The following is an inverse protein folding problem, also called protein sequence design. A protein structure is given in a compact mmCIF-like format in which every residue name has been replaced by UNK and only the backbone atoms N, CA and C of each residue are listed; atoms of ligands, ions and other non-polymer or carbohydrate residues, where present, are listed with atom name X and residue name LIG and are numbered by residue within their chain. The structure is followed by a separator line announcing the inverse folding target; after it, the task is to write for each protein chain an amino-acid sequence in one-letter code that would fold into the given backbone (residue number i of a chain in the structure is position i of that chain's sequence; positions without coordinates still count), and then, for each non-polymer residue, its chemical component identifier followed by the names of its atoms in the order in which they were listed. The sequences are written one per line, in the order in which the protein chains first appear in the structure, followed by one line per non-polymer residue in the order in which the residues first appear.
data_IF_031870231869
#
_entry.id   IF_031870231869
#
_cell.length_a   1.000
_cell.length_b   1.000
_cell.length_c   1.000
_cell.angle_alpha   90.00
_cell.angle_beta   90.00
_cell.angle_gamma   90.00
#
_symmetry.space_group_name_H-M   'P 1'
#
loop_
_entity.id
_entity.type
_entity.pdbx_description
1 polymer ?
#
# COMPACT_ATOMS: atom_id res chain seq x y z
N UNK A 1 -22.49 21.13 33.17
CA UNK A 1 -23.65 20.48 32.11
C UNK A 1 -23.97 21.58 31.22
N UNK A 2 -24.55 22.22 32.19
CA UNK A 2 -25.46 23.13 30.87
C UNK A 2 -25.02 24.14 29.70
N UNK A 3 -24.02 24.35 29.85
CA UNK A 3 -23.19 24.91 28.53
C UNK A 3 -22.80 24.03 27.85
N UNK A 4 -22.61 22.51 27.56
CA UNK A 4 -22.23 21.60 26.87
C UNK A 4 -23.92 21.36 25.89
N UNK A 5 -24.83 20.86 26.54
CA UNK A 5 -26.33 20.89 25.94
C UNK A 5 -26.47 22.08 25.18
N UNK A 6 -26.36 23.30 25.60
CA UNK A 6 -26.39 24.19 24.79
C UNK A 6 -26.35 24.51 23.39
N UNK A 7 -24.88 23.93 23.28
CA UNK A 7 -24.17 24.26 22.45
C UNK A 7 -24.02 23.05 21.22
N UNK A 8 -24.92 22.07 21.81
CA UNK A 8 -25.22 20.36 21.35
C UNK A 8 -26.40 20.53 20.44
N UNK A 9 -27.20 21.70 21.06
CA UNK A 9 -28.71 21.88 20.82
C UNK A 9 -28.41 23.10 19.54
N UNK A 10 -27.82 23.95 19.66
CA UNK A 10 -27.47 25.19 18.86
C UNK A 10 -26.49 24.54 17.46
N UNK A 11 -25.98 23.84 17.72
CA UNK A 11 -25.46 22.99 16.33
C UNK A 11 -26.10 22.12 15.56
N UNK A 12 -26.92 21.40 16.09
CA UNK A 12 -28.22 20.90 15.25
C UNK A 12 -29.08 21.77 14.55
N UNK A 13 -30.04 22.87 15.28
CA UNK A 13 -30.21 23.93 14.87
C UNK A 13 -30.12 24.34 13.93
N UNK A 14 -28.70 24.58 13.85
CA UNK A 14 -28.08 25.27 12.30
C UNK A 14 -27.61 24.25 11.72
N UNK A 15 -27.20 22.84 11.93
CA UNK A 15 -27.39 22.09 10.67
C UNK A 15 -28.62 22.08 9.92
N UNK A 16 -30.22 22.20 10.54
CA UNK A 16 -31.13 22.60 10.06
C UNK A 16 -31.23 22.92 9.14
N UNK A 17 -31.20 24.67 9.59
CA UNK A 17 -31.62 26.23 9.54
C UNK A 17 -30.28 26.57 8.59
N UNK A 18 -29.50 26.68 8.91
CA UNK A 18 -28.17 26.89 7.72
C UNK A 18 -27.34 26.01 7.79
N UNK A 19 -27.50 25.37 6.93
CA UNK A 19 -26.67 24.27 6.71
C UNK A 19 -25.08 25.13 5.89
N UNK A 20 -24.88 26.20 5.72
CA UNK A 20 -23.46 26.86 5.50
C UNK A 20 -23.07 27.43 6.44
N UNK A 21 -23.49 27.91 7.40
CA UNK A 21 -22.96 28.36 8.41
C UNK A 21 -22.28 27.03 9.13
N UNK A 22 -23.52 26.06 9.19
CA UNK A 22 -22.94 24.62 10.40
C UNK A 22 -21.34 24.14 9.56
N UNK A 23 -21.49 24.30 8.30
CA UNK A 23 -20.14 23.66 7.45
C UNK A 23 -18.88 24.04 7.86
N UNK A 24 -19.45 25.31 7.79
CA UNK A 24 -18.36 26.55 7.95
C UNK A 24 -17.39 26.44 9.51
N UNK A 25 -18.45 26.79 10.59
CA UNK A 25 -18.15 26.09 11.89
C UNK A 25 -17.64 24.88 12.27
N UNK A 26 -18.01 24.00 11.45
CA UNK A 26 -17.28 22.49 11.68
C UNK A 26 -16.11 22.15 11.21
N UNK A 27 -15.96 23.07 10.38
CA UNK A 27 -14.50 22.97 9.24
C UNK A 27 -13.44 23.96 10.68
N UNK A 28 -13.98 24.95 10.51
CA UNK A 28 -13.24 25.56 11.42
C UNK A 28 -12.54 25.24 13.07
N UNK A 29 -13.91 24.55 13.35
CA UNK A 29 -13.29 23.70 14.10
C UNK A 29 -12.24 22.62 14.50
N UNK A 30 -12.43 21.64 13.24
CA UNK A 30 -11.86 20.49 12.74
C UNK A 30 -10.54 21.55 12.74
N UNK A 31 -10.34 22.30 11.61
CA UNK A 31 -8.85 23.20 11.89
C UNK A 31 -8.08 23.40 13.14
N UNK A 32 -8.95 24.00 13.85
CA UNK A 32 -8.58 23.80 15.43
C UNK A 32 -7.75 22.59 16.31
N UNK A 33 -8.62 21.79 16.02
CA UNK A 33 -8.08 20.29 16.33
C UNK A 33 -6.99 19.56 15.75
N UNK A 34 -7.13 19.83 14.28
CA UNK A 34 -5.68 19.84 13.81
C UNK A 34 -4.34 20.45 14.14
N UNK A 35 -4.61 21.39 14.41
CA UNK A 35 -3.35 22.77 14.44
C UNK A 35 -3.13 21.99 15.83
N UNK A 36 -3.66 21.62 16.74
CA UNK A 36 -3.46 21.47 18.07
C UNK A 36 -2.76 19.92 18.21
N UNK A 37 -3.55 19.01 17.38
CA UNK A 37 -2.62 17.87 17.53
C UNK A 37 -1.33 17.89 16.40
N UNK A 38 -1.15 19.19 15.79
CA UNK A 38 0.29 19.45 14.69
C UNK A 38 1.36 19.73 15.64
N UNK A 39 1.24 20.77 16.45
CA UNK A 39 1.92 21.38 17.17
C UNK A 39 2.37 20.50 18.79
N UNK A 40 1.56 19.78 19.37
CA UNK A 40 1.94 19.17 20.11
C UNK A 40 2.29 17.37 20.09
N UNK A 41 1.82 16.98 19.35
CA UNK A 41 2.39 15.54 19.05
C UNK A 41 3.09 15.63 17.52
N UNK A 42 2.32 15.65 15.98
CA UNK A 42 3.54 16.05 15.42
C UNK A 42 4.93 16.53 15.34
N UNK A 43 4.86 17.74 15.60
CA UNK A 43 6.00 18.26 15.28
C UNK A 43 7.16 17.81 16.14
N UNK A 44 6.71 17.94 17.02
CA UNK A 44 7.53 16.91 18.25
C UNK A 44 8.02 15.77 17.75
N UNK A 45 7.12 14.92 17.10
CA UNK A 45 7.98 13.36 16.43
C UNK A 45 8.66 13.17 15.37
N UNK A 46 8.36 14.89 14.72
CA UNK A 46 9.19 14.82 13.18
C UNK A 46 10.74 15.69 13.90
N UNK A 47 10.74 16.55 15.21
CA UNK A 47 11.57 16.71 15.67
C UNK A 47 13.01 15.13 16.04
N UNK A 48 12.10 14.46 17.06
CA UNK A 48 12.46 13.64 17.35
C UNK A 48 13.19 12.17 16.28
N UNK A 49 12.32 11.90 15.19
CA UNK A 49 13.01 11.19 14.05
C UNK A 49 14.07 11.95 13.30
N UNK A 50 14.48 13.51 13.10
CA UNK A 50 15.47 14.12 12.80
C UNK A 50 16.77 13.84 13.91
N UNK A 51 16.34 14.33 14.98
CA UNK A 51 18.07 13.87 15.82
C UNK A 51 18.00 12.21 15.83
N UNK A 52 17.12 11.47 15.51
CA UNK A 52 17.48 10.13 15.79
C UNK A 52 18.32 9.81 14.35
N UNK A 53 17.73 10.29 13.31
CA UNK A 53 18.61 10.04 12.03
C UNK A 53 19.99 10.82 11.73
N UNK A 54 19.92 12.03 12.52
CA UNK A 54 21.30 12.78 12.81
C UNK A 54 22.09 11.77 13.63
N UNK A 55 21.93 11.83 14.39
CA UNK A 55 22.62 11.27 15.77
C UNK A 55 22.98 9.80 15.72
N UNK A 56 22.71 8.79 14.80
CA UNK A 56 22.74 7.05 15.06
C UNK A 56 23.10 6.74 13.97
N UNK A 57 24.05 5.86 13.51
CA UNK A 57 24.85 5.14 12.69
C UNK A 57 23.85 4.16 12.35
N UNK A 58 23.11 3.67 13.41
CA UNK A 58 22.20 2.22 13.02
C UNK A 58 20.44 2.56 13.40
N UNK A 59 19.75 2.85 12.53
CA UNK A 59 18.62 2.70 12.62
C UNK A 59 17.54 1.54 12.40
N UNK A 60 16.64 1.14 13.60
CA UNK A 60 15.45 0.63 13.70
C UNK A 60 13.96 1.55 13.24
N UNK A 61 13.58 0.72 12.75
CA UNK A 61 12.16 0.90 12.04
C UNK A 61 11.28 -0.39 12.99
N UNK A 62 9.82 0.46 13.22
CA UNK A 62 8.99 -0.73 13.49
C UNK A 62 8.04 -0.37 12.04
N UNK A 63 6.89 -1.41 11.53
CA UNK A 63 5.90 -1.56 10.69
C UNK A 63 5.56 -2.43 11.12
N UNK A 64 3.44 -1.93 11.34
CA UNK A 64 2.63 -2.91 12.15
C UNK A 64 1.39 -2.76 10.21
N UNK A 65 1.25 -2.23 9.58
CA UNK A 65 0.35 -2.32 8.59
C UNK A 65 0.28 -3.36 7.87
N UNK A 66 -0.81 -2.74 6.69
CA UNK A 66 -0.87 -4.71 5.45
C UNK A 66 0.42 -4.89 4.69
N UNK A 67 0.25 -5.75 4.42
CA UNK A 67 1.42 -5.95 3.14
C UNK A 67 2.49 -5.23 2.50
N UNK A 68 0.90 -4.40 1.83
CA UNK A 68 1.34 -2.95 0.71
C UNK A 68 1.80 -1.85 1.56
N UNK A 69 1.28 -1.81 3.12
CA UNK A 69 2.00 -0.60 3.40
C UNK A 69 3.52 -0.60 3.81
N UNK A 70 4.12 -2.30 4.13
CA UNK A 70 5.81 -2.22 4.15
C UNK A 70 6.22 -2.30 3.04
N UNK A 71 5.47 -2.67 1.84
CA UNK A 71 6.51 -2.65 0.34
C UNK A 71 6.27 -1.39 0.09
N UNK A 72 5.61 -0.28 0.67
CA UNK A 72 5.35 1.13 0.40
C UNK A 72 6.03 1.91 1.08
N UNK A 73 6.80 1.00 2.31
CA UNK A 73 7.93 1.89 3.38
C UNK A 73 8.96 1.58 2.53
N UNK A 74 9.58 1.07 2.01
CA UNK A 74 10.87 0.30 1.53
C UNK A 74 11.53 1.81 0.59
N UNK A 75 11.15 2.09 -0.23
CA UNK A 75 12.05 3.47 -0.61
C UNK A 75 11.92 4.39 0.43
N UNK A 76 12.29 4.96 1.34
CA UNK A 76 12.43 5.57 2.28
C UNK A 76 13.43 4.87 3.23
N UNK A 77 13.38 3.44 3.52
CA UNK A 77 14.13 2.46 4.08
C UNK A 77 15.61 2.34 3.12
N UNK A 78 15.26 2.31 2.39
CA UNK A 78 16.75 1.99 1.22
C UNK A 78 17.06 3.75 1.00
N UNK A 79 16.40 4.48 0.72
CA UNK A 79 16.94 6.03 1.25
C UNK A 79 17.61 6.31 2.51
N UNK A 80 17.34 6.14 3.08
CA UNK A 80 18.07 5.78 4.37
C UNK A 80 19.36 5.11 4.71
N UNK A 81 19.20 4.13 3.67
CA UNK A 81 20.67 2.87 4.05
C UNK A 81 22.05 3.28 3.72
N UNK A 82 21.96 4.63 2.62
CA UNK A 82 22.56 5.02 1.80
C UNK A 82 23.68 5.60 3.06
N UNK A 83 23.06 6.18 4.17
CA UNK A 83 24.42 6.79 5.18
C UNK A 83 24.03 6.22 6.34
N UNK A 84 23.00 5.29 6.55
CA UNK A 84 22.98 4.66 8.01
C UNK A 84 22.93 2.54 7.58
N UNK A 85 22.77 1.62 8.61
CA UNK A 85 22.66 0.92 8.95
C UNK A 85 20.75 0.65 9.26
N UNK A 86 20.34 -0.60 8.63
CA UNK A 86 19.21 0.14 8.76
C UNK A 86 18.25 -1.70 9.01
N UNK A 87 17.88 -1.91 10.08
CA UNK A 87 17.17 -3.04 10.74
C UNK A 87 15.42 -2.27 10.65
N UNK A 88 14.49 -3.73 10.05
CA UNK A 88 12.95 -3.19 10.19
C UNK A 88 12.16 -4.68 11.01
N UNK A 89 12.13 -3.99 12.20
CA UNK A 89 10.75 -5.15 12.89
C UNK A 89 9.76 -4.58 12.57
N UNK A 90 8.78 -6.05 12.53
CA UNK A 90 7.38 -5.90 12.13
C UNK A 90 6.70 -6.62 13.15
N UNK A 91 6.14 -6.16 13.48
CA UNK A 91 4.69 -5.92 14.66
C UNK A 91 3.41 -6.86 14.02
N UNK A 92 3.14 -8.17 14.91
CA UNK A 92 2.49 -9.00 14.35
C UNK A 92 0.92 -8.90 15.25
N UNK A 93 -0.32 -9.48 14.58
CA UNK A 93 -1.46 -9.18 15.67
C UNK A 93 -1.92 -7.98 16.09
N UNK A 94 -1.45 -7.35 15.06
CA UNK A 94 -1.99 -5.56 16.02
C UNK A 94 -3.51 -5.39 15.35
N UNK A 95 -4.27 -4.95 16.19
CA UNK A 95 -5.99 -4.98 16.31
C UNK A 95 -5.64 -3.64 14.96
N UNK A 96 -7.09 -3.54 14.16
CA UNK A 96 -7.49 -2.64 13.62
C UNK A 96 -8.79 -2.76 14.12
N UNK A 97 -8.70 -1.24 14.60
CA UNK A 97 -9.80 -0.73 15.70
C UNK A 97 -10.82 0.42 14.85
N UNK A 98 -10.82 -0.45 13.37
CA UNK A 98 -11.84 0.63 12.28
C UNK A 98 -12.94 -0.57 12.01
N UNK A 99 -13.60 -0.60 12.46
CA UNK A 99 -15.40 -1.23 11.86
C UNK A 99 -15.11 -1.41 10.40
N UNK A 100 -14.74 -0.52 9.72
CA UNK A 100 -15.10 0.05 8.04
C UNK A 100 -13.75 -0.73 8.23
N UNK A 101 -12.74 -1.58 8.31
CA UNK A 101 -11.61 -1.83 7.55
C UNK A 101 -11.24 -2.99 7.86
N UNK A 102 -12.35 -3.94 8.48
CA UNK A 102 -12.73 -5.28 8.83
C UNK A 102 -13.62 -6.09 7.93
N UNK A 103 -14.81 -5.43 6.85
CA UNK A 103 -15.26 -5.87 6.05
C UNK A 103 -14.36 -6.76 5.07
N UNK A 104 -14.55 -7.81 4.22
CA UNK A 104 -13.80 -8.85 3.28
C UNK A 104 -12.69 -8.54 3.65
N UNK A 105 -11.85 -8.24 4.52
CA UNK A 105 -10.15 -8.50 4.99
C UNK A 105 -9.89 -9.52 5.40
N UNK A 106 -8.86 -10.26 4.60
CA UNK A 106 -8.54 -11.57 4.78
C UNK A 106 -7.74 -12.12 6.18
N UNK A 107 -7.30 -11.06 6.85
CA UNK A 107 -7.09 -11.17 8.32
C UNK A 107 -7.85 -10.98 9.22
N UNK A 108 -9.29 -10.43 9.09
CA UNK A 108 -9.77 -10.71 10.12
C UNK A 108 -9.59 -8.99 10.67
N UNK A 109 -10.17 -8.76 11.82
CA UNK A 109 -9.38 -7.64 13.17
C UNK A 109 -7.94 -7.47 13.14
N UNK A 110 -6.97 -8.03 12.30
CA UNK A 110 -5.86 -7.87 12.91
C UNK A 110 -5.08 -7.51 11.19
N UNK A 111 -4.19 -6.45 11.58
CA UNK A 111 -3.50 -5.91 10.07
C UNK A 111 -2.47 -7.10 9.69
N UNK A 112 -1.87 -7.97 10.55
CA UNK A 112 -1.06 -8.80 10.21
C UNK A 112 -0.43 -9.90 10.88
N UNK A 113 -0.96 -11.60 10.00
CA UNK A 113 -0.74 -12.81 10.87
C UNK A 113 0.55 -13.02 10.97
N UNK A 114 1.27 -13.73 11.50
CA UNK A 114 1.91 -14.55 11.62
C UNK A 114 2.59 -15.16 10.20
N UNK A 115 1.55 -15.74 9.92
CA UNK A 115 1.55 -16.65 8.33
C UNK A 115 1.76 -15.88 7.70
N UNK A 116 1.68 -14.18 7.43
CA UNK A 116 1.44 -13.38 6.39
C UNK A 116 2.99 -13.09 6.55
N UNK A 117 3.17 -12.48 7.62
CA UNK A 117 4.66 -12.17 7.61
C UNK A 117 5.76 -13.14 7.50
N UNK A 118 5.49 -14.67 7.97
CA UNK A 118 6.44 -15.30 7.73
C UNK A 118 6.48 -15.38 6.15
N UNK A 119 5.64 -15.49 4.61
CA UNK A 119 6.04 -15.37 3.34
C UNK A 119 6.62 -14.58 3.25
N UNK A 120 6.24 -13.20 3.91
CA UNK A 120 7.11 -11.78 3.51
C UNK A 120 8.99 -11.50 3.72
N UNK A 121 9.15 -12.60 4.72
CA UNK A 121 10.44 -12.41 5.43
C UNK A 121 11.50 -12.30 4.76
N UNK A 122 11.38 -13.86 3.73
CA UNK A 122 11.80 -14.03 2.16
C UNK A 122 12.65 -13.21 1.83
N UNK A 123 11.42 -12.54 1.01
CA UNK A 123 11.77 -10.98 0.20
C UNK A 123 12.14 -10.11 1.08
N UNK A 124 12.21 -9.54 2.43
CA UNK A 124 12.65 -8.57 3.14
C UNK A 124 14.08 -8.51 3.42
N UNK A 125 14.28 -9.91 3.57
CA UNK A 125 15.41 -10.52 3.62
C UNK A 125 16.91 -10.53 2.56
N UNK A 126 15.95 -10.50 1.02
CA UNK A 126 17.13 -10.42 0.33
C UNK A 126 17.50 -9.16 0.03
N UNK A 127 16.94 -7.73 0.60
CA UNK A 127 16.90 -6.30 0.48
C UNK A 127 18.35 -6.54 0.70
N UNK A 128 19.44 -5.61 -0.14
CA UNK A 128 20.35 -5.20 0.44
C UNK A 128 20.79 -3.99 1.28
N UNK A 129 19.48 -3.20 1.51
CA UNK A 129 19.60 -2.27 2.51
C UNK A 129 18.84 -2.46 3.22
N UNK A 130 18.64 -3.77 4.09
CA UNK A 130 18.07 -4.09 5.07
C UNK A 130 19.06 -4.72 5.90
N UNK A 131 19.52 -4.46 6.96
CA UNK A 131 20.68 -5.39 7.51
C UNK A 131 19.99 -6.51 8.34
N UNK A 132 18.92 -6.42 8.95
CA UNK A 132 18.16 -7.46 9.27
C UNK A 132 16.42 -7.52 9.21
N UNK A 133 15.81 -8.15 9.60
CA UNK A 133 14.13 -8.47 10.14
C UNK A 133 13.54 -9.26 10.51
N UNK A 134 12.75 -8.78 11.59
CA UNK A 134 13.24 -9.75 13.09
C UNK A 134 11.77 -9.06 13.55
N UNK A 135 10.53 -10.03 13.89
CA UNK A 135 9.84 -9.73 14.69
C UNK A 135 9.75 -8.70 15.96
N UNK A 136 8.93 -8.05 16.40
CA UNK A 136 8.79 -7.27 17.18
C UNK A 136 8.58 -7.75 18.46
N UNK A 137 9.37 -7.35 19.82
CA UNK A 137 9.24 -7.99 20.21
C UNK A 137 9.81 -7.06 22.04
N UNK A 138 9.47 -5.78 21.66
CA UNK A 138 9.14 -5.21 22.80
C UNK A 138 10.11 -4.28 22.91
N UNK A 139 11.27 -4.38 22.02
CA UNK A 139 12.77 -3.73 21.98
C UNK A 139 12.54 -1.92 21.84
N UNK A 140 13.32 -1.68 22.13
CA UNK A 140 13.28 0.39 21.86
C UNK A 140 13.58 0.17 20.20
N UNK A 141 12.58 1.29 19.38
CA UNK A 141 12.55 1.31 18.15
C UNK A 141 12.77 2.73 18.15
N UNK A 142 13.68 3.24 16.94
CA UNK A 142 14.52 4.49 16.85
C UNK A 142 12.72 5.28 15.71
N UNK A 143 12.77 4.28 14.82
CA UNK A 143 11.45 5.22 14.21
C UNK A 143 10.21 4.12 14.52
N UNK A 144 9.19 4.48 14.51
CA UNK A 144 8.17 3.65 13.82
C UNK A 144 7.43 4.67 12.79
N UNK A 145 7.27 3.49 12.10
CA UNK A 145 6.88 4.03 10.45
C UNK A 145 5.32 3.75 10.43
N UNK A 146 4.68 3.40 11.76
CA UNK A 146 3.30 3.04 11.76
C UNK A 146 2.68 4.75 12.11
N UNK A 147 3.12 5.82 12.66
CA UNK A 147 3.50 7.24 13.04
C UNK A 147 2.58 7.86 12.14
N UNK A 148 2.92 7.35 10.67
CA UNK A 148 2.56 7.84 9.62
C UNK A 148 0.18 8.26 9.70
N UNK A 149 0.16 6.90 10.21
CA UNK A 149 -1.38 7.33 10.69
C UNK A 149 -2.07 8.46 11.44
N UNK A 150 -1.19 9.01 12.15
CA UNK A 150 -1.65 9.88 13.73
C UNK A 150 -0.76 10.98 12.94
N UNK A 151 -0.46 11.36 11.53
CA UNK A 151 -0.67 12.45 10.62
C UNK A 151 -1.97 13.24 10.33
N UNK A 152 -1.87 14.82 10.52
CA UNK A 152 -3.27 14.75 10.17
C UNK A 152 -3.41 15.12 8.40
N UNK A 153 -3.22 14.07 7.96
CA UNK A 153 -3.35 13.99 6.66
C UNK A 153 -4.71 13.19 6.24
N UNK A 154 -5.09 13.21 4.40
CA UNK A 154 -6.14 12.45 4.12
C UNK A 154 -5.79 10.91 4.27
N UNK A 155 -6.28 9.89 4.67
CA UNK A 155 -5.72 8.49 4.35
C UNK A 155 -7.01 7.80 3.35
N UNK A 156 -7.57 8.40 2.70
CA UNK A 156 -8.41 8.23 1.69
C UNK A 156 -8.08 7.72 0.41
N UNK A 157 -7.16 7.83 0.35
CA UNK A 157 -5.83 7.87 -1.22
C UNK A 157 -4.91 6.57 0.05
N UNK A 158 -4.39 5.52 -0.86
CA UNK A 158 -3.34 4.96 -0.75
C UNK A 158 -2.24 5.65 -1.65
N UNK A 159 -0.81 5.84 -0.30
CA UNK A 159 0.55 6.49 -0.78
C UNK A 159 1.75 6.11 -0.26
N UNK A 160 2.73 5.56 -1.09
CA UNK A 160 3.83 5.31 -0.86
C UNK A 160 4.64 6.50 -0.09
N UNK A 161 3.94 7.60 -0.40
CA UNK A 161 4.71 9.08 -0.31
C UNK A 161 4.65 9.57 1.35
N UNK A 162 3.87 8.73 2.52
CA UNK A 162 3.59 8.87 3.56
C UNK A 162 4.55 8.84 4.50
N UNK A 163 5.41 8.03 4.35
CA UNK A 163 6.86 7.43 4.69
C UNK A 163 8.03 9.10 4.74
N UNK A 164 7.47 9.21 3.71
CA UNK A 164 8.74 10.38 3.00
C UNK A 164 7.88 11.40 4.19
N UNK A 165 6.97 11.89 3.74
CA UNK A 165 6.19 12.84 4.93
C UNK A 165 6.59 12.76 6.16
N UNK A 166 6.80 11.47 6.51
CA UNK A 166 7.22 11.19 8.56
C UNK A 166 8.68 11.49 8.49
N UNK A 167 10.04 11.08 7.53
CA UNK A 167 11.18 11.30 7.92
C UNK A 167 11.94 12.28 7.32
N UNK A 168 10.89 13.36 6.46
CA UNK A 168 11.73 14.39 5.57
C UNK A 168 12.51 13.90 4.42
N UNK A 169 12.54 12.62 4.17
CA UNK A 169 13.40 12.16 2.68
C UNK A 169 12.19 11.71 1.87
N UNK A 170 12.82 11.84 0.27
CA UNK A 170 11.79 11.89 -1.05
C UNK A 170 12.52 11.06 -1.79
N UNK A 171 12.87 9.49 -1.41
CA UNK A 171 13.37 8.73 -2.88
C UNK A 171 12.77 9.14 -3.86
N UNK A 172 13.21 8.87 -5.11
CA UNK A 172 12.96 8.53 -6.44
C UNK A 172 12.07 7.21 -6.14
N UNK A 173 11.04 7.51 -7.13
CA UNK A 173 9.99 6.24 -7.08
C UNK A 173 9.96 5.98 -8.76
N UNK A 174 11.01 6.47 -9.45
CA UNK A 174 11.35 6.06 -10.72
C UNK A 174 11.85 4.84 -10.72
N UNK A 175 12.49 4.12 -9.89
CA UNK A 175 13.75 3.48 -9.77
C UNK A 175 13.26 1.76 -8.87
N UNK A 176 13.25 0.86 -9.20
CA UNK A 176 12.95 -0.66 -8.27
C UNK A 176 13.05 -0.15 -6.74
N UNK A 177 12.85 -0.20 -5.91
CA UNK A 177 12.98 -0.19 -4.40
C UNK A 177 12.48 -1.66 -4.05
N UNK A 178 12.56 -2.82 -4.81
CA UNK A 178 12.77 -4.56 -4.34
C UNK A 178 13.92 -4.78 -5.67
N UNK A 179 14.49 -5.39 -4.77
CA UNK A 179 16.04 -6.09 -5.44
C UNK A 179 16.61 -7.22 -4.80
N UNK A 180 17.48 -7.65 -5.62
CA UNK A 180 17.68 -9.04 -5.82
C UNK A 180 16.50 -10.00 -5.93
N UNK A 181 16.12 -9.58 -6.84
CA UNK A 181 14.90 -11.00 -7.42
C UNK A 181 14.96 -11.53 -8.42
N UNK A 182 15.20 -12.54 -8.71
CA UNK A 182 16.06 -13.76 -10.52
C UNK A 182 15.01 -13.22 -10.96
N UNK A 183 15.01 -13.52 -12.40
CA UNK A 183 13.94 -13.93 -13.52
C UNK A 183 14.23 -15.24 -13.79
N UNK A 184 13.10 -15.74 -14.17
CA UNK A 184 12.80 -17.17 -14.49
C UNK A 184 11.93 -17.19 -15.87
N UNK A 185 12.93 -17.54 -16.35
CA UNK A 185 12.51 -17.90 -18.08
C UNK A 185 11.41 -18.12 -18.08
N UNK A 186 10.44 -19.50 -17.65
CA UNK A 186 9.09 -20.04 -17.76
C UNK A 186 8.21 -18.75 -17.73
N UNK A 187 8.31 -17.32 -16.86
CA UNK A 187 7.46 -16.45 -16.88
C UNK A 187 7.74 -15.67 -18.16
N UNK A 188 8.65 -15.03 -18.58
CA UNK A 188 8.69 -14.34 -19.55
C UNK A 188 7.67 -13.45 -20.77
N UNK A 189 7.14 -14.72 -20.84
CA UNK A 189 5.99 -14.47 -21.59
C UNK A 189 4.05 -14.50 -20.98
N UNK A 190 4.50 -14.32 -19.95
CA UNK A 190 3.17 -14.55 -18.91
C UNK A 190 2.65 -13.22 -18.26
N UNK A 191 1.11 -13.24 -18.82
CA UNK A 191 0.41 -12.33 -18.23
C UNK A 191 -0.08 -12.56 -16.79
N UNK A 192 0.38 -11.92 -15.67
CA UNK A 192 0.39 -12.11 -14.02
C UNK A 192 -0.38 -11.32 -13.77
N UNK A 193 -1.67 -11.71 -13.14
CA UNK A 193 -2.62 -11.26 -12.81
C UNK A 193 -2.86 -11.81 -10.92
N UNK A 194 -3.36 -10.52 -10.11
CA UNK A 194 -2.89 -10.52 -8.72
C UNK A 194 -3.78 -9.26 -8.74
N UNK A 195 -5.82 -10.10 -8.21
CA UNK A 195 -6.74 -8.92 -8.17
C UNK A 195 -7.36 -9.20 -7.24
N UNK A 196 -7.37 -8.46 -5.54
CA UNK A 196 -8.07 -8.68 -4.58
C UNK A 196 -10.18 -8.41 -5.35
N UNK A 197 -10.52 -9.20 -3.94
CA UNK A 197 -12.13 -8.89 -3.64
C UNK A 197 -12.37 -7.30 -3.47
N UNK A 198 -11.28 -6.63 -2.83
CA UNK A 198 -11.43 -5.49 -2.51
C UNK A 198 -11.23 -4.45 -3.66
N UNK A 199 -11.60 -3.07 -3.74
CA UNK A 199 -11.57 -1.94 -4.47
C UNK A 199 -11.16 -2.71 -6.04
N UNK A 200 -11.94 -3.52 -6.61
CA UNK A 200 -12.56 -3.99 -8.07
C UNK A 200 -13.39 -2.86 -8.58
N UNK A 201 -12.89 -2.65 -10.19
CA UNK A 201 -13.79 -2.30 -10.77
C UNK A 201 -15.14 -2.75 -11.67
N UNK A 202 -16.20 -2.82 -11.04
CA UNK A 202 -17.34 -3.71 -11.76
C UNK A 202 -17.47 -3.61 -13.24
N UNK A 203 -17.26 -2.30 -14.11
CA UNK A 203 -17.37 -1.84 -14.99
C UNK A 203 -16.36 -2.51 -16.08
N UNK A 204 -15.29 -3.26 -15.85
CA UNK A 204 -14.15 -3.92 -16.03
C UNK A 204 -15.02 -5.55 -16.57
N UNK A 205 -14.31 -5.80 -17.58
CA UNK A 205 -14.33 -6.90 -18.23
C UNK A 205 -12.70 -7.69 -19.03
N UNK A 206 -12.57 -8.71 -18.02
CA UNK A 206 -10.88 -9.42 -18.25
C UNK A 206 -10.96 -10.38 -19.64
N UNK A 207 -12.35 -10.21 -20.15
CA UNK A 207 -12.91 -11.37 -21.28
C UNK A 207 -11.46 -11.38 -22.49
N UNK A 208 -11.64 -10.62 -22.75
CA UNK A 208 -10.58 -10.55 -23.92
C UNK A 208 -9.01 -11.15 -23.53
N UNK A 209 -8.70 -11.24 -22.47
CA UNK A 209 -7.44 -12.45 -21.80
C UNK A 209 -7.83 -13.61 -22.60
N UNK A 210 -8.92 -13.85 -22.94
CA UNK A 210 -9.31 -15.37 -23.46
C UNK A 210 -8.12 -15.33 -24.74
N UNK A 211 -8.06 -14.52 -25.26
CA UNK A 211 -6.97 -14.62 -26.99
C UNK A 211 -5.72 -14.85 -26.28
N UNK A 212 -5.31 -14.58 -25.53
CA UNK A 212 -3.29 -15.19 -25.04
C UNK A 212 -3.22 -16.21 -24.23
N UNK A 213 -2.45 -17.36 -24.57
CA UNK A 213 -2.34 -18.37 -24.12
C UNK A 213 -1.38 -18.54 -22.44
N UNK A 214 -0.81 -17.44 -22.42
CA UNK A 214 -0.22 -17.68 -21.07
C UNK A 214 -0.71 -16.43 -20.40
N UNK A 215 -2.09 -17.00 -19.18
CA UNK A 215 -2.40 -16.57 -18.15
C UNK A 215 -2.18 -17.01 -16.76
N UNK A 216 -1.81 -16.01 -15.85
CA UNK A 216 -1.21 -16.98 -14.95
C UNK A 216 -1.88 -16.12 -13.35
N UNK A 217 -2.88 -15.88 -13.09
CA UNK A 217 -3.24 -15.90 -11.18
C UNK A 217 -2.44 -16.52 -10.16
N UNK A 218 -1.77 -15.31 -9.36
CA UNK A 218 -0.83 -15.33 -8.74
C UNK A 218 -1.90 -14.67 -7.11
N UNK A 219 -2.31 -15.26 -6.16
CA UNK A 219 -2.98 -14.42 -5.12
C UNK A 219 -3.88 -15.96 -4.35
N UNK A 220 -5.09 -15.35 -3.50
CA UNK A 220 -5.84 -16.59 -2.99
C UNK A 220 -6.96 -17.28 -4.04
N UNK A 221 -7.18 -18.29 -3.73
CA UNK A 221 -7.54 -19.72 -4.40
C UNK A 221 -9.65 -18.60 -4.64
N UNK A 222 -9.65 -18.13 -4.06
CA UNK A 222 -11.44 -17.64 -4.13
C UNK A 222 -11.06 -15.99 -4.77
N UNK A 223 -10.07 -15.51 -5.20
CA UNK A 223 -9.69 -14.33 -5.68
C UNK A 223 -9.84 -15.06 -7.23
N UNK A 224 -8.79 -15.92 -7.41
CA UNK A 224 -8.32 -16.50 -8.52
C UNK A 224 -9.77 -16.92 -9.19
N UNK A 225 -11.17 -18.14 -8.41
CA UNK A 225 -12.59 -18.51 -8.83
C UNK A 225 -13.19 -17.26 -9.59
N UNK A 226 -13.31 -15.69 -8.57
CA UNK A 226 -13.80 -15.06 -9.12
C UNK A 226 -13.54 -14.44 -10.42
N UNK A 227 -12.22 -14.57 -10.75
CA UNK A 227 -11.79 -14.08 -11.84
C UNK A 227 -11.48 -14.99 -13.11
N UNK A 228 -11.95 -16.06 -12.64
CA UNK A 228 -11.86 -17.19 -14.12
C UNK A 228 -13.14 -17.38 -14.67
N UNK A 229 -14.31 -16.99 -13.69
CA UNK A 229 -15.83 -16.82 -14.44
C UNK A 229 -15.39 -16.42 -15.79
N UNK A 230 -14.42 -15.12 -15.61
CA UNK A 230 -14.42 -14.23 -17.05
C UNK A 230 -12.88 -15.07 -18.22
N UNK A 231 -12.11 -15.50 -17.64
CA UNK A 231 -10.34 -15.68 -18.00
C UNK A 231 -10.93 -17.28 -18.36
N UNK A 232 -11.09 -18.20 -19.01
CA UNK A 232 -11.58 -19.38 -19.46
C UNK A 232 -9.95 -20.21 -19.28
N UNK A 233 -9.10 -19.97 -19.25
CA UNK A 233 -8.08 -19.84 -19.74
C UNK A 233 -6.44 -19.51 -18.70
N UNK A 234 -7.30 -19.33 -17.58
CA UNK A 234 -6.61 -18.61 -16.31
C UNK A 234 -5.99 -20.13 -15.64
N UNK A 235 -4.75 -19.93 -15.64
CA UNK A 235 -3.72 -20.62 -14.57
C UNK A 235 -4.05 -20.24 -13.06
N UNK A 236 -4.28 -21.18 -12.30
CA UNK A 236 -3.84 -20.77 -10.72
C UNK A 236 -2.65 -20.83 -9.84
N UNK A 237 -1.55 -20.36 -8.91
CA UNK A 237 -0.79 -20.86 -8.60
C UNK A 237 -0.38 -20.06 -7.31
N UNK A 238 -0.32 -20.91 -6.53
CA UNK A 238 -0.33 -21.00 -4.97
C UNK A 238 1.35 -20.23 -5.02
N UNK A 239 1.80 -19.41 -4.34
CA UNK A 239 3.46 -19.10 -4.07
C UNK A 239 3.67 -19.75 -3.15
N UNK A 240 4.77 -19.94 -2.48
CA UNK A 240 5.20 -20.64 -1.23
C UNK A 240 5.49 -19.22 -0.03
N UNK A 241 6.67 -18.57 -1.04
CA UNK A 241 6.47 -17.22 -0.19
C UNK A 241 6.27 -15.94 -1.38
N UNK A 242 6.37 -14.73 -0.47
CA UNK A 242 6.52 -13.75 -1.30
C UNK A 242 7.68 -13.37 -2.15
N UNK A 243 8.94 -13.74 -1.90
CA UNK A 243 10.34 -13.90 -2.59
C UNK A 243 9.84 -14.59 -4.23
N UNK A 244 9.59 -15.88 -4.07
CA UNK A 244 8.89 -15.87 -5.59
C UNK A 244 7.54 -15.79 -6.09
N UNK A 245 6.80 -15.23 -5.54
CA UNK A 245 5.77 -13.97 -6.05
C UNK A 245 6.57 -12.75 -6.71
N UNK A 246 7.46 -12.53 -5.60
CA UNK A 246 8.20 -11.33 -6.66
C UNK A 246 8.78 -11.70 -7.54
N UNK A 247 10.07 -12.98 -7.90
CA UNK A 247 10.20 -13.32 -8.94
C UNK A 247 9.14 -13.53 -10.22
N UNK A 248 8.10 -14.55 -9.99
CA UNK A 248 7.15 -14.87 -11.03
C UNK A 248 6.53 -13.22 -11.34
N UNK A 249 6.44 -12.31 -10.76
CA UNK A 249 6.08 -10.63 -11.15
C UNK A 249 7.24 -10.25 -11.99
N UNK A 250 8.58 -10.05 -11.17
CA UNK A 250 9.67 -9.75 -12.53
C UNK A 250 9.87 -10.17 -13.67
N UNK A 251 9.82 -11.26 -13.38
CA UNK A 251 9.57 -12.16 -15.22
C UNK A 251 8.86 -12.19 -15.91
N UNK A 252 7.36 -11.48 -15.67
CA UNK A 252 6.16 -11.53 -16.13
C UNK A 252 6.71 -10.32 -17.39
N UNK A 253 5.49 -10.91 -18.56
CA UNK A 253 5.19 -9.70 -19.65
C UNK A 253 4.64 -8.27 -19.03
N UNK A 254 3.54 -8.87 -18.40
CA UNK A 254 3.04 -7.88 -17.84
C UNK A 254 2.42 -8.20 -16.73
N UNK A 255 2.24 -7.56 -15.96
CA UNK A 255 1.33 -7.58 -14.27
C UNK A 255 0.52 -6.75 -14.47
N UNK A 256 -0.81 -7.35 -14.27
CA UNK A 256 -2.33 -6.91 -14.17
C UNK A 256 -3.09 -6.94 -12.48
N UNK A 257 -3.48 -5.54 -11.74
CA UNK A 257 -3.72 -5.60 -10.45
C UNK A 257 -4.82 -4.23 -10.31
N UNK A 258 -5.51 -4.82 -9.19
CA UNK A 258 -6.32 -3.67 -8.45
C UNK A 258 -5.29 -3.26 -7.44
N UNK A 259 -5.98 -2.28 -6.40
CA UNK A 259 -5.10 -1.57 -5.80
C UNK A 259 -4.95 -2.20 -4.17
N UNK A 260 -4.06 -3.20 -4.21
CA UNK A 260 -3.65 -4.50 -3.27
C UNK A 260 -2.19 -4.93 -3.48
N UNK A 261 -1.91 -5.37 -2.53
CA UNK A 261 -0.32 -5.80 -2.48
C UNK A 261 0.31 -6.38 -3.68
N UNK A 262 -0.60 -6.99 -4.78
CA UNK A 262 0.19 -7.45 -5.38
C UNK A 262 0.86 -6.22 -7.13
N UNK A 263 -0.23 -5.12 -6.49
CA UNK A 263 0.01 -4.47 -7.12
C UNK A 263 1.60 -3.25 -6.34
N UNK A 264 1.06 -3.07 -4.96
CA UNK A 264 2.50 -2.40 -4.49
C UNK A 264 3.64 -3.48 -4.83
N UNK A 265 3.47 -4.74 -4.70
CA UNK A 265 5.17 -5.44 -5.34
C UNK A 265 5.14 -4.81 -6.86
N UNK A 266 4.33 -5.17 -7.41
CA UNK A 266 4.73 -4.42 -8.99
C UNK A 266 5.34 -3.12 -9.21
N UNK A 267 4.92 -2.06 -8.54
CA UNK A 267 4.99 -0.97 -8.50
C UNK A 267 6.82 -1.07 -8.27
N UNK A 268 7.15 -1.45 -6.70
CA UNK A 268 8.20 -2.15 -6.21
C UNK A 268 9.51 -2.60 -6.95
N UNK A 269 9.38 -2.93 -8.20
CA UNK A 269 9.65 -3.94 -8.62
C UNK A 269 9.87 -3.24 -10.24
N UNK A 270 9.29 -2.00 -10.93
CA UNK A 270 9.09 -1.42 -11.89
C UNK A 270 9.17 -1.88 -13.02
N UNK A 271 8.34 -3.62 -12.61
CA UNK A 271 7.99 -4.04 -14.21
C UNK A 271 6.62 -3.26 -14.99
N UNK A 272 6.41 -3.61 -16.12
CA UNK A 272 4.96 -3.41 -16.68
C UNK A 272 3.57 -3.72 -16.38
N UNK A 273 3.07 -2.84 -15.65
CA UNK A 273 1.97 -3.45 -14.99
C UNK A 273 0.77 -1.98 -15.36
N UNK A 274 -0.31 -2.52 -14.84
CA UNK A 274 -1.78 -1.51 -15.53
C UNK A 274 -2.65 -1.98 -13.87
N UNK A 275 -3.00 -1.00 -13.52
CA UNK A 275 -3.62 -0.38 -12.33
C UNK A 275 -4.96 -0.55 -12.92
N UNK A 276 -5.87 -1.61 -12.27
CA UNK A 276 -7.44 -1.32 -11.87
C UNK A 276 -8.01 -0.77 -11.03
N UNK A 277 -8.20 0.71 -11.37
CA UNK A 277 -9.03 1.87 -10.53
C UNK A 277 -10.79 1.71 -10.39
N UNK A 278 -10.88 1.94 -9.32
CA UNK A 278 -12.39 1.75 -8.94
C UNK A 278 -12.36 3.17 -9.07
N UNK A 279 -13.87 3.38 -10.12
CA UNK A 279 -13.93 4.96 -10.19
C UNK A 279 -15.05 5.77 -9.02
N UNK A 280 -14.97 5.49 -7.78
CA UNK A 280 -15.70 5.77 -6.78
C UNK A 280 -14.47 6.04 -5.57
N UNK A 281 -13.46 5.43 -5.44
CA UNK A 281 -12.06 5.55 -5.06
C UNK A 281 -11.50 6.48 -5.42
N UNK A 282 -10.44 7.38 -4.86
CA UNK A 282 -9.35 8.25 -5.25
C UNK A 282 -8.41 7.53 -5.89
N UNK A 283 -7.75 8.81 -7.07
CA UNK A 283 -7.06 8.26 -7.96
C UNK A 283 -5.31 8.16 -7.16
N UNK A 284 -5.06 6.96 -7.62
CA UNK A 284 -3.69 6.82 -7.41
C UNK A 284 -2.88 6.29 -8.98
N UNK A 285 -1.70 7.52 -8.58
CA UNK A 285 -0.59 7.33 -10.47
C UNK A 285 0.22 6.21 -9.93
N UNK A 286 0.06 5.39 -10.71
CA UNK A 286 1.57 4.74 -10.60
C UNK A 286 3.01 5.44 -11.32
N UNK A 287 3.98 5.00 -10.69
CA UNK A 287 5.30 5.95 -10.63
C UNK A 287 6.26 5.21 -11.78
N UNK A 288 6.50 5.16 -13.22
CA UNK A 288 7.57 5.27 -14.20
C UNK A 288 6.89 4.80 -15.55
N UNK A 289 7.69 4.52 -16.24
CA UNK A 289 7.49 4.58 -17.97
C UNK A 289 6.35 3.66 -18.22
N UNK A 290 6.81 2.35 -17.58
CA UNK A 290 5.37 1.25 -18.02
C UNK A 290 4.34 0.79 -16.94
N UNK A 291 4.11 2.06 -17.11
CA UNK A 291 3.19 1.88 -15.56
C UNK A 291 1.66 2.36 -15.61
N UNK A 292 0.88 2.31 -15.89
CA UNK A 292 -0.56 2.77 -15.98
C UNK A 292 -2.33 2.28 -14.75
N UNK A 293 -2.67 3.66 -14.87
CA UNK A 293 -4.17 2.99 -14.37
C UNK A 293 -5.38 3.31 -15.39
N UNK A 294 -6.18 2.45 -15.47
CA UNK A 294 -7.28 2.12 -16.23
C UNK A 294 -8.44 2.49 -15.04
N UNK A 295 -9.73 3.21 -15.98
CA UNK A 295 -10.94 3.38 -15.08
C UNK A 295 -11.84 2.83 -16.55
N UNK A 296 -11.70 2.80 -17.50
CA UNK A 296 -12.71 2.30 -18.76
C UNK A 296 -12.00 1.21 -19.58
N UNK A 297 -13.14 0.29 -20.71
CA UNK A 297 -12.48 -0.83 -20.51
C UNK A 297 -11.71 -0.60 -22.03
N UNK A 298 -11.86 0.47 -22.83
CA UNK A 298 -11.59 1.19 -23.91
C UNK A 298 -9.57 0.80 -23.39
N UNK A 299 -9.86 1.71 -22.83
CA UNK A 299 -8.39 2.72 -21.98
C UNK A 299 -7.42 0.93 -21.83
N UNK A 300 -7.97 0.38 -21.20
CA UNK A 300 -7.24 -0.91 -20.22
C UNK A 300 -7.20 -1.85 -21.64
N UNK A 301 -7.92 -2.34 -22.74
CA UNK A 301 -7.30 -2.94 -23.94
C UNK A 301 -6.11 -2.32 -24.26
N UNK A 302 -6.60 -0.57 -24.71
CA UNK A 302 -5.44 0.06 -25.39
C UNK A 302 -4.18 -0.26 -24.52
N UNK A 303 -3.84 0.26 -23.49
CA UNK A 303 -3.03 0.14 -22.95
C UNK A 303 -2.20 -1.22 -22.12
N UNK A 304 -2.94 -2.13 -22.29
CA UNK A 304 -2.55 -3.48 -22.53
C UNK A 304 -2.03 -3.62 -23.60
N UNK A 305 -2.74 -3.63 -24.64
CA UNK A 305 -1.86 -3.65 -26.28
C UNK A 305 -0.72 -2.83 -26.39
N UNK A 306 -0.50 -1.48 -25.47
CA UNK A 306 0.52 -0.94 -25.84
C UNK A 306 1.63 -1.62 -24.48
N UNK A 307 1.85 -2.25 -23.90
CA UNK A 307 2.66 -2.57 -22.84
C UNK A 307 2.87 -3.98 -23.18
N UNK A 308 1.80 -4.67 -23.75
CA UNK A 308 2.49 -6.39 -24.72
C UNK A 308 3.20 -6.10 -25.63
N UNK A 309 2.75 -5.48 -26.64
CA UNK A 309 4.02 -4.70 -27.92
C UNK A 309 5.55 -4.88 -27.77
N UNK A 310 5.11 -4.26 -26.79
CA UNK A 310 6.71 -3.96 -26.28
C UNK A 310 7.32 -4.89 -25.37
#
# INVERSE_FOLDING_TARGET
MKKKATKTMFNFLLKILDRKKYQILKSQKKDKQTQEIYFKKIIPKIKEIQTVLKNKSHISFLHSGHLGDIINSLPVIKEISKFKKCSLYIEINKKINDPRAITNHPGNDIFLSKNAVNKLIPLLNKQSYISSVEFFNSNKIDIDLNFFREMPINFNIDSVRWYSHLVGLHPSLKDAYIENIPEVEKYNNTIVIMRSLRRQNSLINFNFLNSYKNVLFVGLENEYQDLNKSIKNLKFYDCEDFFELASIIKSSKIFIGNLSFGFALAEALKVPRLLESRPDFPLVYPNGEKAFEFYFQEHFEELFKKLYSN
#
